data_IF_367977367060
#
_entry.id   IF_367977367060
#
_cell.length_a   1.000
_cell.length_b   1.000
_cell.length_c   1.000
_cell.angle_alpha   90.00
_cell.angle_beta   90.00
_cell.angle_gamma   90.00
#
_symmetry.space_group_name_H-M   'P 1'
#
loop_
_entity.id
_entity.type
_entity.pdbx_description
1 polymer ?
#
# COMPACT_ATOMS: atom_id res chain seq x y z
N UNK A 1 -14.50 -6.87 17.33
CA UNK A 1 -14.60 -8.20 17.69
C UNK A 1 -14.23 -8.64 18.98
N UNK A 2 -13.36 -8.37 19.74
CA UNK A 2 -12.85 -8.30 21.12
C UNK A 2 -14.22 -8.05 22.57
N UNK A 3 -14.92 -7.02 22.18
CA UNK A 3 -16.36 -6.62 22.79
C UNK A 3 -17.47 -8.04 22.42
N UNK A 4 -17.67 -8.72 21.68
CA UNK A 4 -18.46 -9.80 21.10
C UNK A 4 -17.56 -11.54 22.10
N UNK A 5 -16.19 -10.87 22.87
CA UNK A 5 -15.54 -12.29 23.17
C UNK A 5 -15.55 -12.08 24.65
N UNK A 6 -15.76 -10.78 24.96
CA UNK A 6 -15.58 -10.60 26.11
C UNK A 6 -14.68 -9.98 27.06
N UNK A 7 -13.51 -9.81 25.76
CA UNK A 7 -11.92 -9.22 25.86
C UNK A 7 -11.65 -7.56 25.87
N UNK A 8 -10.96 -7.84 27.24
CA UNK A 8 -10.42 -6.38 27.09
C UNK A 8 -9.39 -6.15 25.95
N UNK A 9 -9.47 -4.79 25.16
CA UNK A 9 -8.13 -4.87 24.26
C UNK A 9 -7.23 -3.54 24.78
N UNK A 10 -5.77 -3.57 24.86
CA UNK A 10 -5.03 -2.99 24.52
C UNK A 10 -3.67 -2.33 23.19
N UNK A 11 -4.11 -1.22 23.04
CA UNK A 11 -3.59 -0.70 21.41
C UNK A 11 -2.40 0.08 21.61
N UNK A 12 -1.58 -0.76 20.59
CA UNK A 12 -0.10 -0.45 20.58
C UNK A 12 0.31 0.50 19.25
N UNK A 13 0.67 1.51 19.48
CA UNK A 13 1.34 2.15 17.92
C UNK A 13 2.56 1.26 17.58
N UNK A 14 3.00 0.66 16.83
CA UNK A 14 4.00 -0.05 16.40
C UNK A 14 4.39 0.41 14.69
N UNK A 15 5.02 0.56 14.58
CA UNK A 15 5.87 1.21 13.06
C UNK A 15 5.14 -0.31 12.21
N UNK A 16 4.78 -0.15 11.09
CA UNK A 16 4.04 -0.95 9.98
C UNK A 16 5.08 -2.31 9.63
N UNK A 17 6.31 -2.09 9.38
CA UNK A 17 7.26 -3.02 9.18
C UNK A 17 7.16 -3.95 10.00
N UNK A 18 7.04 -3.67 11.78
CA UNK A 18 7.51 -4.51 12.76
C UNK A 18 6.14 -5.45 13.21
N UNK A 19 4.65 -5.14 12.32
CA UNK A 19 3.34 -5.53 12.71
C UNK A 19 3.90 -7.33 12.92
N UNK A 20 3.95 -7.88 11.83
CA UNK A 20 3.94 -9.14 11.22
C UNK A 20 4.70 -10.12 12.47
N UNK A 21 6.03 -9.87 12.20
CA UNK A 21 7.50 -10.24 13.39
C UNK A 21 6.42 -10.09 15.05
N UNK A 22 5.83 -8.72 15.06
CA UNK A 22 5.14 -8.60 16.60
C UNK A 22 4.23 -10.04 16.71
N UNK A 23 3.46 -10.14 16.08
CA UNK A 23 2.35 -11.09 15.50
C UNK A 23 3.28 -12.31 15.53
N UNK A 24 4.16 -13.21 15.02
CA UNK A 24 4.70 -14.34 14.81
C UNK A 24 5.32 -14.41 16.07
N UNK A 25 6.18 -13.44 16.91
CA UNK A 25 7.00 -13.75 17.92
C UNK A 25 6.23 -13.77 19.79
N UNK A 26 5.00 -13.08 19.36
CA UNK A 26 3.97 -13.25 20.65
C UNK A 26 3.77 -11.77 21.41
N UNK A 27 4.24 -10.82 20.49
CA UNK A 27 4.70 -9.34 21.35
C UNK A 27 3.29 -9.00 21.49
N UNK A 28 2.43 -9.20 20.32
CA UNK A 28 0.92 -8.93 20.72
C UNK A 28 -0.30 -9.79 19.73
N UNK A 29 -1.02 -10.01 20.31
CA UNK A 29 -2.29 -10.93 20.26
C UNK A 29 -2.58 -11.26 18.47
N UNK A 30 -3.15 -9.77 18.29
CA UNK A 30 -3.60 -9.34 16.55
C UNK A 30 -2.75 -8.24 16.00
N UNK A 31 -2.82 -8.05 14.73
CA UNK A 31 -2.48 -6.88 13.71
C UNK A 31 -3.73 -6.60 13.48
N UNK A 32 -4.16 -5.01 13.35
CA UNK A 32 -5.43 -4.32 12.56
C UNK A 32 -4.87 -3.30 11.93
N UNK A 33 -4.49 -2.99 10.69
CA UNK A 33 -3.42 -1.98 10.56
C UNK A 33 -3.96 -2.06 8.70
N UNK A 34 -4.91 -2.74 8.31
CA UNK A 34 -5.23 -2.82 6.62
C UNK A 34 -4.00 -3.39 6.02
N UNK A 35 -3.01 -4.27 6.31
CA UNK A 35 -2.31 -5.12 5.80
C UNK A 35 -2.69 -5.97 4.67
N UNK A 36 -2.22 -5.55 3.55
CA UNK A 36 -2.16 -6.83 2.73
C UNK A 36 -1.98 -7.73 2.67
N UNK A 37 -3.54 -8.84 2.36
CA UNK A 37 -3.20 -10.33 2.46
C UNK A 37 -2.12 -11.09 1.34
N UNK A 38 -0.90 -11.99 1.97
CA UNK A 38 -0.26 -12.10 0.61
C UNK A 38 0.49 -13.17 1.05
N UNK A 39 0.37 -14.58 0.51
CA UNK A 39 1.01 -15.97 0.45
C UNK A 39 2.31 -16.26 1.57
N UNK A 40 2.88 -14.81 0.69
CA UNK A 40 4.44 -14.93 1.87
C UNK A 40 4.19 -14.22 3.43
N UNK A 41 3.58 -13.86 3.14
CA UNK A 41 3.08 -13.31 4.38
C UNK A 41 2.10 -14.20 5.42
N UNK A 42 1.21 -15.13 4.85
CA UNK A 42 0.23 -16.35 5.54
C UNK A 42 1.20 -17.34 5.70
N UNK A 43 2.79 -17.45 5.16
CA UNK A 43 3.68 -18.76 5.72
C UNK A 43 4.17 -18.35 7.30
N UNK A 44 3.97 -16.94 7.89
CA UNK A 44 4.75 -16.90 9.10
C UNK A 44 3.72 -16.41 10.05
N UNK A 45 2.24 -16.07 9.48
CA UNK A 45 1.19 -15.85 10.55
C UNK A 45 -0.38 -16.34 10.20
N UNK A 46 -1.34 -16.24 10.45
CA UNK A 46 -2.78 -16.35 10.56
C UNK A 46 -3.62 -14.72 9.77
N UNK A 47 -3.96 -14.41 8.75
CA UNK A 47 -4.61 -13.57 8.31
C UNK A 47 -6.60 -13.79 8.32
N UNK A 48 -6.97 -12.90 9.43
CA UNK A 48 -8.62 -12.74 8.85
C UNK A 48 -8.94 -11.62 7.31
N UNK A 49 -9.59 -12.46 6.99
CA UNK A 49 -10.02 -11.33 5.26
C UNK A 49 -11.41 -10.73 6.22
N UNK A 50 -11.47 -9.08 6.44
CA UNK A 50 -12.62 -8.38 6.62
C UNK A 50 -12.67 -6.90 5.76
N UNK A 51 -11.73 -7.11 4.61
CA UNK A 51 -12.37 -5.78 4.27
C UNK A 51 -11.27 -6.32 2.64
N UNK A 52 -11.97 -5.97 1.28
CA UNK A 52 -11.42 -5.92 -0.21
C UNK A 52 -11.36 -4.52 -0.74
N UNK A 53 -9.77 -4.22 -0.51
CA UNK A 53 -9.59 -3.02 -1.87
C UNK A 53 -8.42 -2.78 -2.67
N UNK A 54 -8.69 -1.93 -3.77
CA UNK A 54 -7.66 -1.84 -4.46
C UNK A 54 -6.52 -1.35 -4.26
N UNK A 55 -5.44 -0.61 -5.04
CA UNK A 55 -4.50 0.03 -4.70
C UNK A 55 -4.75 1.49 -5.92
N UNK A 56 -4.71 2.34 -5.32
CA UNK A 56 -4.66 3.84 -6.57
C UNK A 56 -3.36 4.48 -6.10
N UNK A 57 -3.40 5.63 -7.18
CA UNK A 57 -2.46 6.31 -7.18
C UNK A 57 -3.28 7.66 -6.30
N UNK A 58 -2.95 8.69 -5.66
CA UNK A 58 -3.26 9.65 -5.11
C UNK A 58 -2.16 10.38 -5.54
N UNK A 59 -2.52 11.94 -6.26
CA UNK A 59 -1.95 12.71 -6.46
C UNK A 59 -1.52 14.34 -6.37
N UNK A 60 -1.30 15.49 -6.60
CA UNK A 60 -1.37 16.36 -6.16
C UNK A 60 -2.93 17.02 -7.27
N UNK A 61 -3.41 18.06 -6.70
CA UNK A 61 -4.56 18.54 -6.81
C UNK A 61 -4.25 19.38 -8.52
N UNK A 62 -4.84 18.95 -9.62
CA UNK A 62 -4.83 18.73 -10.73
C UNK A 62 -4.20 18.55 -11.18
N UNK A 63 -3.09 17.09 -10.99
CA UNK A 63 -2.26 15.94 -11.56
C UNK A 63 -1.37 16.69 -12.76
N UNK A 64 -0.45 17.59 -11.90
CA UNK A 64 0.41 18.59 -12.74
C UNK A 64 1.32 18.19 -13.55
N UNK A 65 1.93 16.37 -13.38
CA UNK A 65 2.31 15.71 -14.31
C UNK A 65 1.52 14.53 -14.63
N UNK A 66 0.38 15.02 -15.14
CA UNK A 66 -0.35 13.97 -16.09
C UNK A 66 0.02 12.63 -15.70
N UNK A 67 -0.22 12.23 -14.30
CA UNK A 67 0.01 10.77 -13.72
C UNK A 67 -1.44 10.04 -14.31
N UNK A 68 -1.19 8.94 -14.93
CA UNK A 68 -2.55 7.91 -14.74
C UNK A 68 -2.62 7.27 -14.08
N UNK A 69 -3.68 6.13 -13.99
CA UNK A 69 -4.03 4.92 -13.28
C UNK A 69 -3.74 3.96 -14.40
N UNK A 70 -2.94 3.78 -15.49
CA UNK A 70 -2.53 3.06 -16.59
C UNK A 70 -1.44 2.13 -16.25
N UNK A 71 -0.51 0.94 -16.90
CA UNK A 71 0.82 0.75 -16.57
C UNK A 71 1.10 1.38 -16.30
N UNK A 72 1.39 2.57 -17.34
CA UNK A 72 2.56 3.34 -17.83
C UNK A 72 2.30 4.39 -16.78
N UNK A 73 1.56 4.64 -16.39
CA UNK A 73 1.12 5.90 -15.35
C UNK A 73 2.24 6.51 -13.95
N UNK A 74 2.64 5.81 -13.95
CA UNK A 74 3.57 5.59 -12.71
C UNK A 74 5.27 5.89 -13.44
N UNK A 75 5.57 5.84 -14.46
CA UNK A 75 6.71 5.49 -14.93
C UNK A 75 7.87 7.00 -15.18
N UNK A 76 8.80 6.56 -14.24
CA UNK A 76 10.26 8.08 -14.26
C UNK A 76 9.54 9.17 -12.98
N UNK A 77 8.36 8.85 -12.37
CA UNK A 77 7.88 9.31 -11.29
C UNK A 77 8.55 9.00 -9.90
N UNK A 78 8.08 9.83 -8.56
CA UNK A 78 8.40 9.65 -7.44
C UNK A 78 6.82 9.47 -6.64
N UNK A 79 7.25 8.22 -6.42
CA UNK A 79 5.91 7.59 -5.51
C UNK A 79 6.33 7.60 -4.43
N UNK A 80 5.79 8.02 -2.92
CA UNK A 80 5.25 7.68 -2.15
C UNK A 80 4.98 6.78 -1.35
N UNK A 81 5.56 5.58 -0.55
CA UNK A 81 5.02 4.46 -0.13
C UNK A 81 5.46 4.48 1.88
N UNK A 82 5.06 3.87 2.39
CA UNK A 82 4.98 3.26 3.67
C UNK A 82 6.12 1.66 4.09
N UNK A 83 7.64 2.33 4.65
CA UNK A 83 7.90 1.12 4.72
C UNK A 83 7.17 -0.03 4.55
N UNK A 84 8.03 -1.48 4.39
CA UNK A 84 7.40 -2.92 4.83
C UNK A 84 5.73 -3.00 4.15
N UNK A 85 5.10 -2.22 3.68
CA UNK A 85 3.63 -2.35 3.04
C UNK A 85 4.16 -2.97 1.53
N UNK A 86 2.94 -2.92 0.77
CA UNK A 86 3.43 -4.09 -0.58
C UNK A 86 3.07 -2.68 -1.68
N UNK A 87 4.16 -1.78 -1.28
CA UNK A 87 4.52 -0.71 -2.18
C UNK A 87 5.89 -0.98 -2.60
N UNK A 88 6.77 -1.52 -2.36
CA UNK A 88 7.87 -1.93 -2.73
C UNK A 88 7.82 -3.20 -4.34
N UNK A 89 6.37 -4.55 -3.89
CA UNK A 89 5.90 -5.03 -4.68
C UNK A 89 5.77 -4.56 -5.93
N UNK A 90 4.62 -3.06 -5.68
CA UNK A 90 4.18 -2.50 -6.46
C UNK A 90 5.08 -2.13 -7.82
N UNK A 91 5.92 -1.11 -6.96
CA UNK A 91 6.59 -0.60 -7.67
C UNK A 91 7.81 -1.09 -8.61
N UNK A 92 8.13 -2.36 -8.05
CA UNK A 92 8.72 -3.57 -8.77
C UNK A 92 8.34 -4.00 -9.90
N UNK A 93 6.44 -4.10 -9.90
CA UNK A 93 5.74 -4.37 -11.10
C UNK A 93 5.68 -3.27 -11.88
N UNK A 94 5.42 -2.33 -11.32
CA UNK A 94 5.67 -1.05 -12.71
C UNK A 94 7.34 -0.73 -12.93
N UNK A 95 8.07 -1.04 -12.42
CA UNK A 95 9.58 -0.60 -12.97
C UNK A 95 9.71 -1.67 -14.08
N UNK A 96 9.15 -3.20 -13.55
CA UNK A 96 9.45 -4.14 -14.83
C UNK A 96 8.40 -3.59 -16.47
N UNK A 97 7.22 -3.23 -15.65
CA UNK A 97 6.52 -2.74 -17.54
C UNK A 97 6.97 -1.31 -18.32
N UNK A 98 7.40 -0.88 -16.96
CA UNK A 98 8.26 0.44 -17.60
C UNK A 98 8.94 0.45 -18.51
N UNK A 99 9.90 -0.08 -17.92
CA UNK A 99 11.76 -1.06 -18.20
C UNK A 99 11.43 -1.91 -19.97
N UNK A 100 10.11 -2.86 -19.51
CA UNK A 100 9.96 -3.35 -21.12
C UNK A 100 9.79 -2.28 -22.33
N UNK A 101 9.17 -1.01 -21.91
CA UNK A 101 8.92 0.05 -22.93
C UNK A 101 9.63 1.23 -23.18
N UNK A 102 11.15 0.64 -22.50
CA UNK A 102 12.19 1.70 -22.85
C UNK A 102 11.97 3.04 -21.54
N UNK A 103 11.06 3.09 -20.67
CA UNK A 103 10.67 4.27 -20.18
C UNK A 103 11.77 4.27 -18.97
N UNK A 104 12.11 5.16 -18.01
CA UNK A 104 12.86 5.15 -16.81
C UNK A 104 11.19 4.50 -15.73
N UNK A 105 12.30 3.39 -14.82
CA UNK A 105 11.25 3.06 -13.82
C UNK A 105 11.11 3.96 -12.85
N UNK A 106 9.69 3.94 -11.85
CA UNK A 106 9.73 4.87 -10.86
C UNK A 106 10.30 4.57 -10.00
N UNK A 107 10.93 5.71 -8.98
CA UNK A 107 11.33 5.69 -7.34
C UNK A 107 10.90 5.79 -6.68
N UNK A 108 10.52 4.61 -5.56
CA UNK A 108 10.09 4.54 -4.02
C UNK A 108 10.32 5.67 -3.70
N UNK A 109 10.01 6.12 -2.69
CA UNK A 109 10.31 6.79 -1.81
C UNK A 109 9.59 6.38 -0.71
N UNK A 110 10.02 5.62 0.79
CA UNK A 110 9.49 5.49 1.53
C UNK A 110 9.40 6.07 2.91
N UNK A 111 8.44 5.80 3.68
CA UNK A 111 8.12 7.15 4.93
C UNK A 111 7.74 6.25 5.78
N UNK A 112 8.03 6.45 7.55
CA UNK A 112 7.59 5.86 8.71
C UNK A 112 6.07 5.79 8.62
N UNK A 113 5.26 6.43 8.36
CA UNK A 113 4.27 6.67 8.78
C UNK A 113 3.20 7.19 7.26
N UNK A 114 1.43 6.80 7.19
CA UNK A 114 1.22 7.30 6.20
C UNK A 114 0.52 8.68 6.13
N UNK A 115 0.95 9.47 7.58
CA UNK A 115 1.07 11.09 7.35
C UNK A 115 1.95 11.68 7.22
N UNK A 116 3.32 11.30 7.14
CA UNK A 116 4.72 11.43 6.61
C UNK A 116 4.99 11.67 4.75
N UNK A 117 3.69 10.47 4.52
CA UNK A 117 3.64 10.26 3.04
C UNK A 117 2.92 11.07 2.55
N UNK A 118 1.42 11.37 3.15
CA UNK A 118 0.63 12.44 2.97
C UNK A 118 1.07 13.70 3.01
N UNK A 119 2.45 14.27 3.94
CA UNK A 119 2.59 15.43 3.56
C UNK A 119 3.87 15.41 2.38
N UNK A 120 4.15 14.16 2.29
CA UNK A 120 5.56 14.13 1.45
C UNK A 120 4.78 15.10 -0.50
N UNK A 121 3.66 14.24 -0.51
CA UNK A 121 2.56 14.41 -1.63
C UNK A 121 2.18 15.95 -1.36
N UNK A 122 1.18 16.23 -0.61
CA UNK A 122 1.25 17.92 -0.52
C UNK A 122 2.66 18.85 -0.01
N UNK A 123 3.61 18.12 0.07
CA UNK A 123 5.00 19.40 -0.16
C UNK A 123 5.49 19.68 -1.38
N UNK A 124 5.54 18.23 -2.43
CA UNK A 124 5.72 18.39 -3.44
C UNK A 124 6.99 17.78 -3.45
N UNK A 125 7.35 16.88 -2.58
CA UNK A 125 8.97 15.49 -2.32
C UNK A 125 8.01 14.48 -3.14
N UNK A 126 7.04 13.94 -3.52
CA UNK A 126 6.60 13.00 -4.36
C UNK A 126 6.03 13.20 -4.95
N UNK A 127 5.62 12.82 -6.22
CA UNK A 127 4.62 12.73 -6.97
C UNK A 127 3.41 12.21 -7.47
N UNK A 128 3.24 11.33 -6.76
CA UNK A 128 2.32 10.51 -6.41
C UNK A 128 2.60 9.61 -4.93
N UNK A 129 1.54 8.90 -4.20
CA UNK A 129 1.67 7.61 -3.53
C UNK A 129 0.41 7.12 -3.31
N UNK A 130 0.75 5.45 -3.22
CA UNK A 130 -0.16 4.72 -3.54
C UNK A 130 -1.44 4.87 -1.95
N UNK A 131 -2.23 4.55 -2.46
CA UNK A 131 -3.28 4.62 -1.62
C UNK A 131 -4.18 3.41 -1.48
N UNK A 132 -5.37 2.53 -0.42
CA UNK A 132 -5.62 1.59 -0.52
C UNK A 132 -7.42 2.49 -0.86
N UNK A 133 -8.00 1.93 -1.79
CA UNK A 133 -9.56 2.43 -1.99
C UNK A 133 -10.30 1.02 -2.11
N UNK A 134 -11.51 1.16 -1.15
CA UNK A 134 -12.48 -0.18 -1.42
C UNK A 134 -13.23 0.05 -2.96
N UNK A 135 -13.63 1.33 -3.50
CA UNK A 135 -14.35 1.38 -4.27
C UNK A 135 -13.18 1.02 -5.84
N UNK A 136 -12.63 0.77 -5.64
CA UNK A 136 -11.81 -0.09 -7.08
C UNK A 136 -12.38 -1.07 -7.48
N UNK A 137 -12.48 -2.37 -6.59
CA UNK A 137 -12.82 -3.45 -6.72
C UNK A 137 -14.86 -3.28 -6.77
N UNK A 138 -15.27 -1.93 -6.87
CA UNK A 138 -16.88 -2.24 -6.89
C UNK A 138 -16.97 -1.77 -8.62
N UNK A 139 -16.47 -0.86 -9.11
CA UNK A 139 -16.15 -0.35 -10.64
C UNK A 139 -16.18 -1.10 -11.64
N UNK A 140 -17.28 -1.57 -12.26
CA UNK A 140 -17.07 -2.89 -13.34
C UNK A 140 -16.52 -2.30 -14.38
N UNK A 141 -16.09 -0.96 -14.32
CA UNK A 141 -15.27 -0.15 -16.17
C UNK A 141 -14.06 -0.53 -14.94
N UNK A 142 -13.08 -0.57 -14.20
CA UNK A 142 -12.00 -0.81 -13.79
C UNK A 142 -11.20 -2.12 -13.33
N UNK A 143 -11.87 -2.90 -13.78
CA UNK A 143 -11.57 -4.49 -14.18
C UNK A 143 -10.26 -4.55 -15.05
N UNK A 144 -9.34 -4.12 -15.04
CA UNK A 144 -8.51 -3.74 -15.78
C UNK A 144 -7.13 -4.77 -15.45
N UNK A 145 -7.42 -5.54 -14.36
CA UNK A 145 -5.93 -6.56 -13.83
C UNK A 145 -6.73 -8.09 -14.16
N UNK A 146 -7.62 -8.34 -15.28
CA UNK A 146 -7.52 -9.87 -15.47
C UNK A 146 -6.59 -9.89 -16.79
N UNK A 147 -5.35 -10.42 -15.90
CA UNK A 147 -4.97 -11.40 -16.86
C UNK A 147 -3.89 -12.38 -15.99
#
# INVERSE_FOLDING_TARGET
>A
MAAKLGLKVTYQKVPFDQLLVGVQTGKFDASIAGMTDRKQRQANVDFVDYQVAGTVFMVAKGNPKNITGDANGGCGIKIGGVKGNDDERLVGLMAAACTAEGKPAPELVTFPTGSDKNLALTSGRVDAIFWPDMAVLGDPTRDRWKA
#
